data_IF_523817978153
#
_entry.id   IF_523817978153
#
_cell.length_a   1.000
_cell.length_b   1.000
_cell.length_c   1.000
_cell.angle_alpha   90.00
_cell.angle_beta   90.00
_cell.angle_gamma   90.00
#
_symmetry.space_group_name_H-M   'P 1'
#
loop_
_entity.id
_entity.type
_entity.pdbx_description
1 polymer ?
#
# COMPACT_ATOMS: atom_id res chain seq x y z
N UNK A 1 -10.08 -12.81 -2.75
CA UNK A 1 -10.67 -14.54 -2.50
C UNK A 1 -10.71 -14.95 -4.52
N UNK A 2 -11.78 -14.20 -4.65
CA UNK A 2 -12.64 -14.57 -5.96
C UNK A 2 -11.53 -14.71 -7.03
N UNK A 3 -10.56 -13.45 -7.24
CA UNK A 3 -9.50 -13.72 -8.15
C UNK A 3 -8.49 -14.84 -8.09
N UNK A 4 -8.33 -15.12 -7.22
CA UNK A 4 -7.55 -15.90 -6.58
C UNK A 4 -7.72 -17.17 -6.96
N UNK A 5 -9.36 -17.58 -7.15
CA UNK A 5 -9.86 -19.00 -7.18
C UNK A 5 -10.22 -18.81 -9.12
N UNK A 6 -10.40 -18.10 -9.34
CA UNK A 6 -10.77 -17.78 -10.97
C UNK A 6 -9.18 -17.96 -11.54
N UNK A 7 -8.10 -17.43 -10.79
CA UNK A 7 -6.65 -17.55 -11.83
C UNK A 7 -6.53 -18.96 -11.85
N UNK A 8 -6.65 -20.42 -10.20
CA UNK A 8 -6.24 -21.38 -10.77
C UNK A 8 -7.57 -21.79 -11.20
N UNK A 9 -8.49 -22.14 -10.77
CA UNK A 9 -9.01 -22.69 -12.00
C UNK A 9 -9.41 -22.58 -13.45
N UNK A 10 -8.25 -21.59 -13.86
CA UNK A 10 -7.69 -20.70 -15.39
C UNK A 10 -6.51 -21.64 -15.06
N UNK A 11 -5.44 -22.54 -14.31
CA UNK A 11 -4.76 -22.64 -14.41
C UNK A 11 -3.30 -21.79 -14.46
N UNK A 12 -4.17 -20.35 -14.15
CA UNK A 12 -2.88 -19.55 -13.90
C UNK A 12 -2.47 -19.41 -12.38
N UNK A 13 -0.92 -18.99 -12.25
CA UNK A 13 -0.64 -18.53 -10.81
C UNK A 13 -1.13 -17.15 -10.22
N UNK A 14 -1.03 -16.83 -9.62
CA UNK A 14 -1.51 -15.60 -8.69
C UNK A 14 -0.93 -15.17 -7.33
N UNK A 15 -0.69 -13.92 -7.82
CA UNK A 15 -0.16 -13.07 -6.78
C UNK A 15 -0.76 -11.91 -6.34
N UNK A 16 -0.61 -11.74 -4.65
CA UNK A 16 -1.97 -10.44 -3.82
C UNK A 16 -0.91 -9.75 -3.17
N UNK A 17 -0.76 -8.60 -3.56
CA UNK A 17 0.12 -8.10 -2.84
C UNK A 17 -0.47 -6.74 -2.46
N UNK A 18 0.19 -6.07 -1.28
CA UNK A 18 -0.30 -4.67 -0.39
C UNK A 18 1.01 -3.87 -0.50
N UNK A 19 0.70 -2.64 -1.13
CA UNK A 19 1.34 -1.56 -1.31
C UNK A 19 1.52 -0.71 0.23
N UNK A 20 1.47 -0.93 1.12
CA UNK A 20 1.59 -0.05 2.51
C UNK A 20 0.10 0.77 3.23
N UNK A 21 0.55 1.18 4.12
CA UNK A 21 -0.62 2.34 4.40
C UNK A 21 -1.60 1.30 4.86
N UNK A 22 -1.56 0.77 5.77
CA UNK A 22 -2.67 -0.42 6.38
C UNK A 22 -2.98 0.35 7.76
N UNK A 23 -2.14 1.49 8.07
CA UNK A 23 -2.21 2.02 9.22
C UNK A 23 -3.17 3.33 9.38
N UNK A 24 -3.95 3.73 10.24
CA UNK A 24 -4.54 5.12 10.47
C UNK A 24 -5.80 5.10 9.45
N UNK A 25 -6.67 6.24 9.53
CA UNK A 25 -7.79 6.68 8.76
C UNK A 25 -9.27 6.61 8.89
N UNK A 26 -9.07 5.75 10.10
CA UNK A 26 -10.38 5.31 10.50
C UNK A 26 -10.53 4.96 11.91
N UNK A 27 -11.76 5.12 12.74
CA UNK A 27 -11.78 4.91 14.42
C UNK A 27 -11.00 3.53 14.64
N UNK A 28 -11.42 2.36 14.13
CA UNK A 28 -10.65 1.21 13.85
C UNK A 28 -9.54 1.10 14.37
N UNK A 29 -8.41 2.09 13.83
CA UNK A 29 -6.86 2.16 14.05
C UNK A 29 -6.88 3.06 15.38
N UNK A 30 -7.33 4.71 15.37
CA UNK A 30 -7.04 5.30 16.48
C UNK A 30 -7.89 4.97 17.72
N UNK A 31 -8.30 3.91 18.62
CA UNK A 31 -8.51 3.26 19.52
C UNK A 31 -8.55 1.83 19.43
N UNK A 32 -7.79 1.34 18.65
CA UNK A 32 -7.56 -0.54 18.92
C UNK A 32 -5.94 0.03 18.09
N UNK A 33 -5.01 1.11 17.52
CA UNK A 33 -4.24 0.90 16.74
C UNK A 33 -3.78 -0.57 15.92
N UNK A 34 -3.40 -1.72 15.89
CA UNK A 34 -2.45 -1.80 14.92
C UNK A 34 -3.39 -3.42 15.06
N UNK A 35 -4.40 -3.86 16.59
CA UNK A 35 -4.58 -4.78 16.71
C UNK A 35 -5.63 -5.51 15.63
N UNK A 36 -7.26 -4.64 15.37
CA UNK A 36 -7.94 -5.14 13.84
C UNK A 36 -7.07 -5.47 12.53
N UNK A 37 -6.33 -4.53 12.11
CA UNK A 37 -5.14 -4.38 11.59
C UNK A 37 -4.72 -6.23 11.11
N UNK A 38 -4.17 -6.65 12.43
CA UNK A 38 -3.44 -8.01 11.75
C UNK A 38 -4.60 -8.72 11.72
N UNK A 39 -5.39 -8.86 12.68
CA UNK A 39 -6.96 -9.77 12.03
C UNK A 39 -7.19 -9.61 10.48
N UNK A 40 -7.63 -8.47 10.02
CA UNK A 40 -7.81 -8.24 8.56
C UNK A 40 -7.19 -8.62 7.86
N UNK A 41 -5.54 -8.35 8.27
CA UNK A 41 -4.74 -8.87 7.10
C UNK A 41 -4.21 -10.30 7.26
N UNK A 42 -4.53 -10.90 8.18
CA UNK A 42 -4.15 -12.01 8.45
C UNK A 42 -5.56 -13.30 7.61
N UNK A 43 -6.65 -12.05 7.90
CA UNK A 43 -7.39 -13.32 7.13
C UNK A 43 -7.83 -13.00 5.40
N UNK A 44 -7.06 -11.40 5.05
CA UNK A 44 -6.66 -11.16 3.97
C UNK A 44 -5.79 -12.13 3.12
N UNK A 45 -4.76 -12.44 3.68
CA UNK A 45 -3.58 -13.37 3.57
C UNK A 45 -2.81 -12.94 1.84
N UNK A 46 -2.22 -11.59 1.80
CA UNK A 46 -0.98 -10.97 0.92
C UNK A 46 -0.03 -12.45 1.11
N UNK A 47 0.54 -12.20 0.09
CA UNK A 47 1.80 -12.99 -0.80
C UNK A 47 2.59 -12.31 -0.01
N UNK A 48 2.82 -11.02 -0.49
CA UNK A 48 3.82 -9.84 0.26
C UNK A 48 3.31 -8.33 0.14
N UNK A 49 4.09 -8.32 0.87
CA UNK A 49 3.62 -6.29 1.48
C UNK A 49 4.91 -5.86 1.47
N UNK A 50 4.85 -4.38 1.43
CA UNK A 50 5.95 -3.53 1.72
C UNK A 50 5.48 -2.66 2.43
N UNK A 51 6.18 -1.83 3.57
CA UNK A 51 5.86 -0.50 4.59
C UNK A 51 4.93 0.44 3.69
N UNK A 52 4.36 1.20 3.99
CA UNK A 52 4.06 2.46 4.10
C UNK A 52 4.69 3.79 5.22
N UNK A 53 4.54 4.65 5.15
CA UNK A 53 4.61 6.03 6.27
C UNK A 53 3.35 5.66 7.34
N UNK A 54 3.16 5.17 7.47
CA UNK A 54 1.64 5.21 7.99
C UNK A 54 1.70 4.09 9.52
N UNK A 55 2.43 2.43 8.79
CA UNK A 55 2.79 1.59 9.95
C UNK A 55 4.19 2.44 10.63
N UNK A 56 5.23 3.72 10.78
CA UNK A 56 5.56 4.48 11.84
C UNK A 56 4.53 5.09 12.72
N UNK A 57 3.27 5.37 12.19
CA UNK A 57 3.15 6.59 12.77
C UNK A 57 3.17 6.82 14.76
N UNK A 58 2.47 5.52 15.31
CA UNK A 58 3.16 5.25 16.63
C UNK A 58 4.15 4.39 17.22
N UNK A 59 5.27 4.68 16.07
CA UNK A 59 6.81 4.01 16.57
C UNK A 59 7.47 2.81 16.20
N UNK A 60 8.24 3.27 16.01
CA UNK A 60 8.99 1.43 15.60
C UNK A 60 8.65 0.25 16.76
N UNK A 61 8.02 0.36 18.25
CA UNK A 61 7.72 -0.53 18.86
C UNK A 61 6.24 -0.94 18.38
N UNK A 62 4.82 0.07 17.92
CA UNK A 62 4.20 -0.77 17.32
C UNK A 62 4.00 -1.33 16.01
N UNK A 63 5.13 -1.29 15.23
CA UNK A 63 5.60 -1.68 13.98
C UNK A 63 6.01 -2.84 14.43
N UNK A 64 6.78 -3.25 15.35
CA UNK A 64 7.37 -4.66 15.59
C UNK A 64 5.98 -5.13 16.67
N UNK A 65 5.05 -4.65 17.36
CA UNK A 65 3.83 -5.67 17.73
C UNK A 65 3.01 -5.85 16.53
N UNK A 66 2.65 -5.25 15.58
CA UNK A 66 1.84 -5.07 14.37
C UNK A 66 3.06 -6.52 13.16
N UNK A 67 3.92 -6.36 13.19
CA UNK A 67 5.07 -7.25 12.12
C UNK A 67 5.03 -9.02 13.20
N UNK A 68 5.41 -8.86 14.34
CA UNK A 68 4.54 -10.21 14.99
C UNK A 68 3.45 -10.37 14.67
N UNK A 69 2.33 -10.01 14.90
CA UNK A 69 0.75 -10.56 14.69
C UNK A 69 0.41 -11.06 13.58
N UNK A 70 1.06 -10.41 12.14
CA UNK A 70 0.69 -10.67 11.15
C UNK A 70 1.21 -12.27 10.43
N UNK A 71 1.55 -13.41 11.64
CA UNK A 71 1.61 -14.21 10.90
C UNK A 71 2.70 -15.07 10.02
N UNK A 72 3.71 -14.23 10.01
CA UNK A 72 5.08 -13.99 9.63
C UNK A 72 4.63 -13.60 7.63
N UNK A 73 3.57 -13.31 7.14
CA UNK A 73 3.23 -12.33 6.22
C UNK A 73 4.67 -11.51 5.85
N UNK A 74 5.37 -12.08 5.13
CA UNK A 74 6.61 -11.61 4.23
C UNK A 74 6.62 -10.14 3.61
N UNK A 75 6.78 -9.07 4.46
CA UNK A 75 7.43 -7.77 4.13
C UNK A 75 8.74 -7.07 3.87
N UNK A 76 8.74 -6.67 2.05
CA UNK A 76 9.66 -5.98 1.87
C UNK A 76 10.24 -4.61 1.97
N UNK A 77 11.34 -4.25 2.16
CA UNK A 77 11.64 -2.88 1.78
C UNK A 77 13.10 -2.48 1.98
N UNK A 78 13.44 -2.20 0.61
CA UNK A 78 14.82 -1.64 0.84
C UNK A 78 15.70 -1.35 0.74
N UNK A 79 14.93 -0.31 0.91
CA UNK A 79 15.98 1.20 1.29
C UNK A 79 15.78 1.77 2.72
N UNK A 80 16.01 1.07 3.91
CA UNK A 80 15.79 1.22 5.13
C UNK A 80 17.23 0.90 6.03
N UNK A 81 17.91 1.28 6.89
CA UNK A 81 18.94 1.17 7.41
C UNK A 81 18.40 0.84 8.84
N UNK A 82 18.48 -0.24 9.27
CA UNK A 82 17.69 -1.11 10.49
C UNK A 82 19.09 -1.08 11.52
N UNK A 83 19.94 -0.67 11.31
CA UNK A 83 20.87 -0.64 12.26
C UNK A 83 21.10 -0.70 13.97
N UNK A 84 20.59 0.81 14.02
CA UNK A 84 19.65 1.21 14.73
C UNK A 84 18.69 0.84 15.71
N UNK A 85 18.02 0.08 15.32
CA UNK A 85 16.74 -0.72 15.27
C UNK A 85 16.23 -2.41 14.91
N UNK A 86 17.86 -3.08 15.17
CA UNK A 86 17.75 -4.09 14.70
C UNK A 86 17.06 -5.23 14.97
N UNK A 87 15.88 -5.39 15.74
CA UNK A 87 14.52 -6.10 15.88
C UNK A 87 14.05 -5.95 14.16
N UNK A 88 13.90 -5.08 14.02
CA UNK A 88 12.61 -5.06 12.16
C UNK A 88 13.98 -6.08 11.65
N UNK A 89 14.56 -6.26 11.45
CA UNK A 89 15.23 -6.80 10.65
C UNK A 89 14.97 -8.54 10.57
N UNK A 90 14.15 -9.09 11.77
CA UNK A 90 13.41 -10.36 11.56
C UNK A 90 12.35 -10.40 10.86
N UNK A 91 11.95 -9.37 10.52
CA UNK A 91 10.59 -9.05 9.71
C UNK A 91 10.68 -8.11 8.30
N UNK A 92 11.73 -7.59 7.98
CA UNK A 92 11.73 -6.66 7.13
C UNK A 92 12.79 -6.94 6.02
N UNK A 93 12.48 -7.48 4.89
CA UNK A 93 13.82 -8.13 4.41
C UNK A 93 13.92 -6.76 3.19
N UNK A 94 15.16 -7.02 2.50
CA UNK A 94 15.02 -5.54 1.20
C UNK A 94 14.05 -6.55 0.28
N UNK A 95 14.16 -7.76 0.08
CA UNK A 95 13.82 -8.11 -1.20
C UNK A 95 13.41 -10.26 -1.18
N UNK A 96 12.36 -10.64 -1.62
CA UNK A 96 11.98 -11.80 -1.67
C UNK A 96 12.04 -12.28 -2.94
N UNK A 97 12.42 -13.83 -2.79
CA UNK A 97 12.16 -14.28 -4.37
C UNK A 97 10.97 -15.57 -3.91
N UNK A 98 10.13 -15.62 -4.95
CA UNK A 98 8.95 -16.63 -5.36
C UNK A 98 9.66 -17.75 -5.93
N UNK A 99 9.19 -18.79 -6.07
CA UNK A 99 9.12 -19.51 -7.38
C UNK A 99 8.06 -20.15 -7.31
N UNK A 100 7.68 -19.72 -8.51
CA UNK A 100 6.27 -20.18 -8.94
C UNK A 100 6.25 -20.73 -10.33
N UNK A 101 5.71 -21.97 -10.58
CA UNK A 101 5.58 -22.74 -11.64
C UNK A 101 7.51 -23.20 -12.13
N UNK A 102 8.35 -22.86 -11.15
CA UNK A 102 9.95 -22.86 -11.85
C UNK A 102 10.39 -21.86 -12.26
N UNK A 103 9.82 -20.27 -12.47
CA UNK A 103 10.14 -19.33 -12.56
C UNK A 103 10.43 -18.28 -10.96
N UNK A 104 11.28 -17.78 -10.90
CA UNK A 104 11.94 -17.60 -10.02
C UNK A 104 11.63 -15.47 -10.45
N UNK A 105 10.90 -15.43 -8.97
CA UNK A 105 10.06 -13.97 -9.31
C UNK A 105 10.38 -13.17 -7.97
N UNK A 106 11.41 -12.33 -8.61
CA UNK A 106 11.85 -11.64 -7.09
C UNK A 106 11.01 -10.10 -7.11
N UNK A 107 10.21 -9.92 -5.95
CA UNK A 107 9.67 -8.70 -5.57
C UNK A 107 10.50 -7.98 -4.46
N UNK A 108 11.05 -6.78 -4.93
CA UNK A 108 11.71 -5.75 -4.07
C UNK A 108 10.72 -4.60 -3.43
N UNK A 109 11.20 -3.95 -2.39
CA UNK A 109 10.13 -3.11 -1.97
C UNK A 109 11.11 -2.15 -1.82
N UNK A 110 10.00 -0.73 -1.53
CA UNK A 110 10.51 0.23 -1.19
C UNK A 110 9.99 1.67 -0.25
N UNK A 111 10.06 2.52 0.65
CA UNK A 111 9.32 3.64 1.13
C UNK A 111 10.01 4.93 0.96
N UNK A 112 8.87 5.77 1.15
CA UNK A 112 9.29 7.15 0.67
C UNK A 112 10.00 7.77 1.98
N UNK A 113 11.21 8.32 1.41
CA UNK A 113 12.55 9.72 2.09
C UNK A 113 11.53 10.50 3.03
N UNK A 114 10.49 10.62 2.98
CA UNK A 114 9.71 11.40 3.55
C UNK A 114 9.20 11.36 4.91
N UNK A 115 9.16 9.60 5.14
CA UNK A 115 8.56 9.21 6.44
C UNK A 115 9.21 9.74 7.24
N UNK A 116 10.35 9.65 8.06
CA UNK A 116 11.11 10.48 9.13
C UNK A 116 10.11 12.00 9.62
N UNK A 117 9.53 12.62 8.16
CA UNK A 117 9.31 14.43 8.80
C UNK A 117 7.21 14.27 8.99
N UNK A 118 7.02 13.00 8.35
CA UNK A 118 5.45 12.54 8.41
C UNK A 118 4.68 11.18 9.45
N UNK A 119 6.14 10.84 9.92
CA UNK A 119 5.80 9.73 11.02
C UNK A 119 6.74 9.50 11.75
N UNK A 120 6.38 8.54 12.90
CA UNK A 120 7.45 8.30 13.65
C UNK A 120 8.07 7.58 14.00
N UNK A 121 9.39 7.56 13.06
CA UNK A 121 10.09 6.59 12.40
C UNK A 121 11.76 5.77 13.87
N UNK A 122 11.52 6.60 14.22
CA UNK A 122 12.57 6.11 15.39
C UNK A 122 14.21 6.57 14.84
N UNK A 123 14.91 5.65 15.10
CA UNK A 123 16.17 5.65 14.74
C UNK A 123 16.60 4.31 12.99
N UNK A 124 15.15 4.83 12.84
CA UNK A 124 15.49 3.89 11.41
C UNK A 124 15.98 4.92 10.29
N UNK A 125 16.97 5.21 9.35
CA UNK A 125 17.37 5.67 8.29
C UNK A 125 17.06 5.53 7.08
N UNK A 126 16.82 6.22 6.09
CA UNK A 126 15.83 5.70 5.02
C UNK A 126 16.49 6.67 3.55
N UNK A 127 17.39 5.24 3.19
CA UNK A 127 18.28 5.52 2.00
C UNK A 127 16.93 5.51 0.60
N UNK A 128 18.06 6.70 -0.43
CA UNK A 128 17.14 6.72 -1.81
C UNK A 128 16.46 5.55 -2.32
N UNK A 129 15.64 6.05 -3.01
CA UNK A 129 14.99 4.71 -3.32
C UNK A 129 15.53 4.13 -4.34
N UNK A 130 16.06 4.95 -5.61
CA UNK A 130 16.09 4.60 -6.64
C UNK A 130 17.92 3.83 -6.33
N UNK A 131 18.88 4.60 -5.81
CA UNK A 131 19.71 3.72 -5.31
C UNK A 131 19.65 2.24 -4.85
N UNK A 132 18.93 2.37 -3.32
CA UNK A 132 18.79 0.96 -3.20
C UNK A 132 17.99 -0.15 -4.23
N UNK A 133 17.16 0.54 -4.61
CA UNK A 133 16.74 -0.61 -5.91
C UNK A 133 17.17 -0.96 -6.98
N UNK A 134 18.20 -0.45 -7.17
CA UNK A 134 19.07 -0.57 -8.25
C UNK A 134 20.08 -1.91 -7.54
N UNK A 135 20.52 -0.92 -6.32
CA UNK A 135 21.36 -2.42 -5.56
C UNK A 135 21.20 -3.79 -5.30
N UNK A 136 19.46 -3.89 -4.88
CA UNK A 136 19.05 -4.90 -4.86
C UNK A 136 18.48 -5.56 -5.41
N UNK A 137 18.03 -4.86 -6.85
CA UNK A 137 17.66 -5.35 -8.41
C UNK A 137 19.06 -6.81 -8.58
N UNK A 138 20.41 -6.23 -8.84
CA UNK A 138 21.48 -6.75 -9.48
C UNK A 138 21.72 -7.73 -8.75
N UNK A 139 21.20 -7.63 -7.43
CA UNK A 139 21.52 -9.08 -6.13
C UNK A 139 20.34 -10.06 -6.83
N UNK A 140 19.55 -9.60 -7.20
CA UNK A 140 18.43 -10.51 -7.18
C UNK A 140 18.37 -11.01 -8.76
N UNK A 141 19.34 -10.53 -9.83
CA UNK A 141 19.64 -10.81 -10.82
C UNK A 141 20.83 -11.62 -10.85
N UNK A 142 21.98 -11.73 -10.27
CA UNK A 142 23.02 -12.39 -9.96
C UNK A 142 21.96 -13.59 -9.34
N UNK A 143 21.50 -13.99 -8.54
CA UNK A 143 20.92 -14.89 -8.09
C UNK A 143 19.99 -15.91 -8.89
N UNK A 144 19.90 -15.32 -10.64
CA UNK A 144 18.98 -16.34 -11.45
C UNK A 144 17.66 -15.61 -11.46
N UNK A 145 16.95 -14.58 -11.00
CA UNK A 145 15.86 -14.33 -10.96
C UNK A 145 15.77 -13.25 -12.53
N UNK A 146 14.52 -13.71 -13.52
CA UNK A 146 14.49 -13.06 -14.11
C UNK A 146 13.20 -11.85 -14.53
N UNK A 147 12.54 -12.17 -13.51
CA UNK A 147 10.96 -11.58 -13.25
C UNK A 147 11.34 -10.53 -12.24
N UNK A 148 11.61 -9.38 -11.80
CA UNK A 148 11.38 -8.45 -10.72
C UNK A 148 10.17 -7.28 -10.80
N UNK A 149 9.26 -7.53 -9.78
CA UNK A 149 8.47 -6.82 -9.19
C UNK A 149 8.64 -5.52 -8.19
N UNK A 150 8.85 -4.46 -8.50
CA UNK A 150 8.54 -3.25 -7.30
C UNK A 150 7.28 -3.30 -6.65
N UNK A 151 7.20 -3.04 -5.35
CA UNK A 151 6.34 -3.24 -4.31
C UNK A 151 6.86 -1.58 -3.51
N UNK A 152 6.16 -0.73 -4.27
CA UNK A 152 6.39 0.78 -3.86
C UNK A 152 5.46 1.77 -3.33
N UNK A 153 5.96 2.29 -1.82
CA UNK A 153 5.43 2.93 -1.29
C UNK A 153 5.80 4.32 -1.13
N UNK A 154 6.36 4.80 -2.17
CA UNK A 154 6.89 6.08 -2.58
C UNK A 154 6.18 7.09 -3.48
N UNK A 155 4.77 7.24 -4.08
CA UNK A 155 3.98 7.93 -4.59
C UNK A 155 4.22 7.82 -6.12
N UNK A 156 3.18 8.23 -7.03
CA UNK A 156 3.08 7.93 -8.30
C UNK A 156 4.36 8.70 -8.72
N UNK A 157 4.61 9.91 -8.52
CA UNK A 157 6.18 10.80 -8.59
C UNK A 157 7.27 10.12 -8.86
N UNK A 158 7.69 9.41 -7.52
CA UNK A 158 8.63 8.56 -7.34
C UNK A 158 8.55 7.55 -8.15
N UNK A 159 7.57 6.71 -8.20
CA UNK A 159 7.44 5.95 -8.57
C UNK A 159 7.68 5.87 -10.62
N UNK A 160 7.56 7.13 -10.88
CA UNK A 160 7.97 7.09 -12.70
C UNK A 160 9.41 7.91 -12.39
N UNK A 161 9.93 7.79 -11.63
CA UNK A 161 11.82 7.97 -11.28
C UNK A 161 11.62 6.79 -11.35
N UNK A 162 11.34 6.07 -10.75
CA UNK A 162 12.00 4.83 -10.40
C UNK A 162 12.14 3.85 -11.74
N UNK A 163 10.57 3.78 -12.39
CA UNK A 163 10.38 3.13 -13.46
C UNK A 163 11.39 3.25 -14.53
N UNK A 164 12.11 4.82 -14.56
CA UNK A 164 12.70 5.76 -15.69
C UNK A 164 14.15 5.06 -15.43
N UNK A 165 14.37 5.01 -14.09
CA UNK A 165 16.27 4.73 -13.85
C UNK A 165 16.98 3.33 -13.02
N UNK A 166 15.54 2.26 -12.76
CA UNK A 166 15.79 1.05 -12.51
C UNK A 166 15.49 -0.07 -13.63
N UNK A 167 16.35 0.08 -14.38
CA UNK A 167 16.19 -0.89 -15.94
C UNK A 167 15.57 -2.05 -15.25
N UNK A 168 16.22 -2.67 -14.13
CA UNK A 168 16.07 -3.95 -13.92
C UNK A 168 14.65 -4.45 -13.26
N UNK A 169 13.77 -3.23 -13.18
CA UNK A 169 12.14 -3.57 -13.07
C UNK A 169 11.50 -3.72 -14.25
N UNK A 170 10.67 -4.56 -13.93
CA UNK A 170 9.94 -5.36 -15.05
C UNK A 170 8.26 -4.72 -15.01
N UNK A 171 7.79 -4.77 -13.69
CA UNK A 171 6.02 -3.60 -13.53
C UNK A 171 6.76 -3.53 -11.84
N UNK A 172 5.84 -2.37 -11.90
CA UNK A 172 5.75 -1.13 -10.29
C UNK A 172 4.34 -1.08 -9.71
N UNK A 173 4.14 -2.13 -8.37
CA UNK A 173 2.70 -1.58 -7.82
C UNK A 173 3.14 -0.94 -6.87
N UNK A 174 2.01 0.94 -7.00
CA UNK A 174 3.01 1.95 -6.07
C UNK A 174 1.69 1.94 -5.00
N UNK A 175 1.96 2.64 -4.03
CA UNK A 175 0.70 3.12 -3.08
C UNK A 175 1.31 4.75 -2.89
N UNK A 176 0.78 4.85 -1.56
CA UNK A 176 1.39 6.47 -0.97
C UNK A 176 0.22 8.26 -1.36
N UNK A 177 0.11 8.31 -3.01
CA UNK A 177 -0.08 8.95 -3.58
C UNK A 177 -1.76 9.14 -3.84
N UNK A 178 -2.10 8.08 -3.41
CA UNK A 178 -3.64 7.55 -3.80
C UNK A 178 -3.86 7.87 -5.23
N UNK A 179 -2.96 7.87 -6.07
CA UNK A 179 -3.39 7.37 -7.41
C UNK A 179 -4.29 6.45 -8.15
N UNK A 180 -5.11 7.13 -8.47
CA UNK A 180 -6.31 6.43 -9.93
C UNK A 180 -5.94 6.59 -11.16
N UNK A 181 -5.35 4.64 -11.43
CA UNK A 181 -5.18 5.30 -12.72
C UNK A 181 -6.29 4.22 -13.71
N UNK A 182 -6.53 4.57 -14.70
CA UNK A 182 -7.68 3.90 -15.50
C UNK A 182 -8.10 4.47 -16.63
N UNK A 183 -7.89 3.21 -17.42
CA UNK A 183 -7.94 3.13 -19.18
C UNK A 183 -9.79 3.42 -19.64
N UNK A 184 -9.88 4.36 -19.93
CA UNK A 184 -11.67 4.49 -20.48
C UNK A 184 -12.69 4.86 -19.71
N UNK A 185 -13.87 4.57 -19.36
CA UNK A 185 -14.70 5.21 -18.75
C UNK A 185 -14.59 4.65 -17.22
N UNK A 186 -14.34 5.45 -16.24
CA UNK A 186 -13.91 5.16 -14.86
C UNK A 186 -15.59 4.64 -14.26
N UNK A 187 -15.71 3.56 -13.32
CA UNK A 187 -16.44 3.19 -12.66
C UNK A 187 -17.19 4.20 -11.99
N UNK A 188 -16.51 4.86 -11.35
CA UNK A 188 -17.16 5.80 -10.30
C UNK A 188 -16.59 7.03 -10.25
N UNK A 189 -16.78 7.96 -9.18
CA UNK A 189 -16.68 9.83 -9.31
C UNK A 189 -14.96 9.79 -9.10
N UNK A 190 -14.04 9.05 -9.03
CA UNK A 190 -12.54 9.22 -9.14
C UNK A 190 -12.28 9.53 -10.77
N UNK A 191 -11.41 10.67 -10.65
CA UNK A 191 -11.17 11.52 -11.79
C UNK A 191 -9.80 10.48 -12.21
N UNK A 192 -9.27 9.28 -13.78
CA UNK A 192 -8.06 9.12 -13.68
C UNK A 192 -7.37 10.11 -13.99
N UNK A 193 -5.89 9.76 -13.40
CA UNK A 193 -4.43 11.00 -13.47
C UNK A 193 -4.39 10.03 -14.83
N UNK A 194 -4.20 8.98 -15.03
CA UNK A 194 -3.73 7.69 -16.16
C UNK A 194 -4.02 7.07 -16.45
N UNK A 195 -3.36 5.96 -17.75
CA UNK A 195 -4.03 4.41 -17.86
C UNK A 195 -3.45 3.49 -16.72
N UNK A 196 -4.44 2.79 -16.65
CA UNK A 196 -3.78 1.56 -16.15
C UNK A 196 -3.60 0.74 -17.46
N UNK A 197 -2.20 0.32 -17.18
CA UNK A 197 -1.24 0.75 -16.57
C UNK A 197 -0.48 2.21 -17.16
N UNK A 198 -0.05 2.95 -16.28
CA UNK A 198 0.97 4.11 -16.78
C UNK A 198 1.96 3.57 -17.39
N UNK A 199 2.74 3.55 -18.34
CA UNK A 199 4.02 3.66 -18.95
C UNK A 199 5.20 4.44 -18.94
N UNK A 200 6.50 3.83 -18.52
CA UNK A 200 7.18 4.90 -18.62
C UNK A 200 8.18 4.62 -18.97
N UNK A 201 8.71 5.03 -20.13
CA UNK A 201 10.38 4.90 -20.68
C UNK A 201 11.44 4.96 -19.95
N UNK A 202 12.09 3.90 -19.95
CA UNK A 202 13.47 3.66 -19.00
C UNK A 202 14.95 4.14 -19.32
N UNK A 203 15.75 4.15 -18.48
CA UNK A 203 16.76 4.73 -19.37
C UNK A 203 17.26 3.99 -20.97
N UNK A 204 17.25 2.53 -20.53
CA UNK A 204 17.43 1.39 -21.66
C UNK A 204 16.25 1.46 -22.89
N UNK A 205 15.61 2.20 -22.69
CA UNK A 205 13.85 2.89 -24.14
C UNK A 205 13.35 1.14 -24.09
N UNK A 206 13.17 0.76 -22.69
CA UNK A 206 12.41 -0.79 -22.54
C UNK A 206 11.06 0.40 -21.57
N UNK A 207 9.81 0.00 -22.15
CA UNK A 207 8.68 0.55 -21.27
C UNK A 207 8.17 -0.19 -20.02
N UNK A 208 7.88 0.44 -19.14
CA UNK A 208 8.20 -0.05 -17.18
C UNK A 208 6.29 0.66 -17.07
N UNK A 209 5.53 -0.46 -16.74
CA UNK A 209 4.42 -0.05 -16.17
C UNK A 209 4.27 -0.09 -14.68
N UNK A 210 3.71 1.13 -13.85
CA UNK A 210 3.76 1.44 -13.13
C UNK A 210 1.51 1.48 -13.08
N UNK A 211 1.39 0.68 -11.41
CA UNK A 211 0.17 0.09 -11.16
C UNK A 211 -0.28 0.68 -10.12
N UNK A 212 -1.40 1.52 -9.60
CA UNK A 212 -1.90 2.30 -8.41
C UNK A 212 -3.55 2.09 -8.73
N UNK A 213 -4.11 1.32 -7.49
CA UNK A 213 -5.33 1.27 -7.56
C UNK A 213 -6.15 2.09 -6.14
N UNK A 214 -5.70 3.81 -6.93
CA UNK A 214 -6.80 4.58 -5.67
C UNK A 214 -6.37 4.20 -3.99
N UNK A 215 -7.43 4.51 -3.45
CA UNK A 215 -7.12 4.23 -2.20
C UNK A 215 -8.28 4.00 -0.90
N UNK A 216 -8.33 3.64 -0.02
CA UNK A 216 -9.43 3.37 0.71
C UNK A 216 -10.10 1.73 0.73
N UNK A 217 -9.22 1.22 -0.27
CA UNK A 217 -9.48 -0.64 -0.21
C UNK A 217 -11.25 -0.37 -1.40
N UNK A 218 -11.06 0.94 -1.96
CA UNK A 218 -12.77 1.19 -2.87
C UNK A 218 -12.60 0.03 -3.82
N UNK A 219 -11.34 0.49 -4.81
CA UNK A 219 -10.85 -0.07 -5.62
C UNK A 219 -9.31 -1.91 -5.59
N UNK A 220 -9.92 -2.49 -6.11
CA UNK A 220 -8.21 -4.11 -6.18
C UNK A 220 -7.91 -3.69 -7.57
N UNK A 221 -6.92 -3.54 -7.56
CA UNK A 221 -5.80 -3.68 -8.58
C UNK A 221 -6.16 -5.15 -9.34
N UNK A 222 -5.61 -5.67 -10.48
CA UNK A 222 -6.20 -6.80 -11.06
C UNK A 222 -5.09 -6.70 -12.69
N UNK A 223 -4.24 -7.39 -12.65
CA UNK A 223 -3.65 -7.48 -14.23
C UNK A 223 -3.28 -8.91 -14.24
N UNK A 224 -3.34 -9.05 -15.35
CA UNK A 224 -2.81 -10.67 -16.34
C UNK A 224 -1.42 -10.13 -16.54
N UNK A 225 -0.58 -10.91 -16.32
CA UNK A 225 0.98 -10.69 -16.87
C UNK A 225 1.06 -12.05 -17.91
N UNK A 226 1.74 -11.75 -18.88
CA UNK A 226 2.02 -12.49 -20.10
C UNK A 226 4.04 -11.81 -19.94
N UNK A 227 5.05 -13.23 -19.49
CA UNK A 227 6.31 -13.20 -19.61
C UNK A 227 6.57 -14.24 -20.59
N UNK A 228 7.60 -14.00 -21.42
CA UNK A 228 8.50 -14.96 -22.24
C UNK A 228 9.47 -16.05 -21.41
N UNK A 229 9.80 -16.91 -21.81
CA UNK A 229 10.93 -17.80 -21.12
C UNK A 229 11.58 -16.85 -20.90
N UNK A 230 12.53 -15.89 -21.09
CA UNK A 230 13.86 -14.96 -20.59
C UNK A 230 13.10 -13.90 -19.41
N UNK A 231 11.90 -14.37 -19.56
CA UNK A 231 11.35 -13.09 -18.18
C UNK A 231 10.78 -11.75 -18.87
N UNK A 232 11.48 -11.91 -19.76
CA UNK A 232 10.24 -10.10 -20.61
C UNK A 232 8.90 -10.28 -20.44
N UNK A 233 8.60 -9.20 -20.67
CA UNK A 233 7.02 -8.92 -20.56
C UNK A 233 6.66 -8.50 -21.33
N UNK A 234 5.49 -9.24 -21.85
CA UNK A 234 4.90 -9.17 -23.32
C UNK A 234 3.81 -8.72 -23.38
N UNK A 235 3.01 -8.80 -22.86
CA UNK A 235 1.49 -8.06 -22.40
C UNK A 235 1.54 -8.39 -20.63
N UNK A 236 0.41 -6.95 -20.47
CA UNK A 236 0.04 -7.06 -19.68
C UNK A 236 -1.70 -6.46 -19.79
N UNK A 237 -2.52 -7.12 -18.89
CA UNK A 237 -4.39 -7.00 -19.23
C UNK A 237 -4.71 -6.65 -18.08
N UNK A 238 -5.34 -5.64 -18.08
CA UNK A 238 -6.38 -6.07 -16.71
C UNK A 238 -6.99 -4.00 -15.85
N UNK A 239 -7.52 -3.73 -15.23
CA UNK A 239 -8.14 -2.95 -14.80
C UNK A 239 -8.18 -2.59 -12.67
N UNK A 240 -8.15 -1.80 -12.58
CA UNK A 240 -9.16 -1.74 -11.26
C UNK A 240 -10.38 -2.14 -11.44
N UNK A 241 -10.47 -2.88 -10.13
CA UNK A 241 -12.23 -3.53 -10.50
C UNK A 241 -12.86 -2.63 -9.26
N UNK A 242 -14.10 -2.22 -9.02
CA UNK A 242 -14.29 -0.99 -7.97
C UNK A 242 -15.20 -2.24 -7.34
N UNK A 243 -14.86 -1.95 -5.95
CA UNK A 243 -15.78 -2.93 -4.40
C UNK A 243 -17.16 -2.02 -4.49
N UNK A 244 -18.14 -2.23 -5.38
CA UNK A 244 -19.37 -2.13 -5.01
C UNK A 244 -20.52 -3.08 -4.38
N UNK A 245 -21.95 -2.74 -3.87
CA UNK A 245 -22.69 -3.48 -3.51
C UNK A 245 -22.79 -5.15 -4.08
N UNK A 246 -22.48 -4.97 -5.52
CA UNK A 246 -22.84 -6.09 -6.40
C UNK A 246 -21.49 -7.13 -6.13
N UNK A 247 -20.31 -7.24 -5.30
CA UNK A 247 -19.91 -7.79 -4.92
C UNK A 247 -19.99 -8.18 -3.60
N UNK A 248 -20.13 -9.64 -3.61
CA UNK A 248 -20.86 -10.43 -2.57
C UNK A 248 -19.62 -10.29 -1.75
N UNK A 249 -20.17 -9.94 -0.01
CA UNK A 249 -19.19 -10.00 1.12
C UNK A 249 -18.51 -11.16 1.41
N UNK A 250 -17.29 -11.62 1.84
CA UNK A 250 -16.85 -12.82 2.11
C UNK A 250 -17.36 -13.20 3.43
N UNK A 251 -18.16 -14.21 4.02
CA UNK A 251 -18.67 -14.78 4.93
C UNK A 251 -17.84 -14.82 6.00
N UNK A 252 -16.30 -15.22 5.54
CA UNK A 252 -15.19 -15.33 6.44
C UNK A 252 -14.68 -13.70 7.00
N UNK A 253 -14.55 -12.81 6.23
CA UNK A 253 -14.18 -12.13 6.26
C UNK A 253 -15.05 -10.74 7.13
N UNK A 254 -16.23 -11.12 7.40
CA UNK A 254 -17.36 -10.49 8.16
C UNK A 254 -17.57 -11.06 9.51
N UNK A 255 -17.18 -11.88 9.63
CA UNK A 255 -16.39 -12.53 11.34
C UNK A 255 -15.49 -11.35 11.75
N UNK A 256 -14.64 -11.29 11.27
CA UNK A 256 -13.61 -10.18 11.96
C UNK A 256 -14.23 -8.82 12.13
N UNK A 257 -15.16 -8.17 10.87
CA UNK A 257 -16.08 -6.79 10.85
C UNK A 257 -16.67 -6.90 12.11
N UNK A 258 -17.57 -7.95 12.02
CA UNK A 258 -18.81 -8.33 13.36
C UNK A 258 -18.01 -8.40 14.04
N UNK A 259 -16.91 -8.92 14.90
CA UNK A 259 -16.08 -8.61 16.12
C UNK A 259 -15.58 -7.32 16.50
N UNK A 260 -15.49 -6.55 15.22
CA UNK A 260 -14.57 -4.93 15.56
C UNK A 260 -15.51 -4.06 15.70
N UNK A 261 -16.62 -3.88 14.52
CA UNK A 261 -17.39 -2.99 14.79
C UNK A 261 -18.38 -2.77 15.84
N UNK A 262 -18.65 -3.85 16.87
CA UNK A 262 -19.65 -3.68 18.42
C UNK A 262 -18.26 -2.48 18.99
N UNK A 263 -17.33 -2.90 18.61
CA UNK A 263 -16.36 -2.30 19.76
C UNK A 263 -16.22 -0.97 19.15
N UNK A 264 -15.91 -0.71 18.04
CA UNK A 264 -15.77 0.76 17.38
C UNK A 264 -16.87 1.67 17.51
N UNK A 265 -18.14 0.76 17.09
CA UNK A 265 -19.53 1.30 17.48
C UNK A 265 -20.00 2.06 19.29
N UNK A 266 -19.50 1.69 19.74
CA UNK A 266 -19.39 1.82 21.48
C UNK A 266 -19.23 2.99 21.75
N UNK A 267 -17.75 3.14 21.05
CA UNK A 267 -17.15 4.63 21.78
C UNK A 267 -17.29 5.75 20.60
N UNK A 268 -17.98 5.24 19.22
CA UNK A 268 -18.06 6.45 18.44
C UNK A 268 -20.08 6.67 18.42
N UNK A 269 -20.85 5.73 18.39
CA UNK A 269 -21.94 5.84 18.83
C UNK A 269 -22.61 6.67 19.61
N UNK A 270 -21.69 7.86 20.47
CA UNK A 270 -21.87 8.77 21.67
C UNK A 270 -22.55 9.98 21.42
N UNK A 271 -23.73 10.64 21.30
CA UNK A 271 -23.80 11.75 21.03
C UNK A 271 -22.99 12.58 21.48
N UNK A 272 -21.51 13.36 21.32
CA UNK A 272 -20.97 14.71 21.56
C UNK A 272 -22.22 15.91 21.85
N UNK A 273 -22.44 16.61 20.62
CA UNK A 273 -22.98 17.39 20.24
C UNK A 273 -24.18 16.94 18.97
N UNK A 274 -24.16 18.50 18.92
CA UNK A 274 -25.27 18.57 17.78
C UNK A 274 -24.56 20.06 17.58
N UNK A 275 -24.50 19.84 15.82
CA UNK A 275 -24.45 21.15 14.78
C UNK A 275 -25.87 21.54 14.43
N UNK A 276 -26.04 23.20 14.07
CA UNK A 276 -27.22 23.57 13.57
C UNK A 276 -26.97 24.00 12.29
N UNK A 277 -25.94 23.54 11.60
CA UNK A 277 -25.24 24.16 10.17
C UNK A 277 -24.53 22.99 9.86
N UNK A 278 -24.77 22.85 8.18
CA UNK A 278 -23.50 21.38 7.57
C UNK A 278 -22.40 22.31 7.72
N UNK A 279 -21.01 21.33 8.40
CA UNK A 279 -19.90 21.04 8.54
C UNK A 279 -19.15 21.03 7.10
N UNK A 280 -18.71 22.18 6.49
CA UNK A 280 -18.13 22.04 5.28
C UNK A 280 -16.62 21.77 5.32
N UNK A 281 -15.92 20.59 4.61
CA UNK A 281 -14.70 20.47 4.66
C UNK A 281 -13.91 20.41 3.08
N UNK A 282 -14.12 21.74 2.64
CA UNK A 282 -13.58 21.98 1.21
C UNK A 282 -12.41 22.97 1.66
N UNK A 283 -11.57 22.65 2.78
CA UNK A 283 -10.35 23.58 3.60
C UNK A 283 -9.07 23.84 2.71
N UNK A 284 -9.33 23.56 1.57
CA UNK A 284 -7.63 23.55 0.55
C UNK A 284 -7.50 25.15 -0.19
N UNK A 285 -8.64 25.11 -0.50
CA UNK A 285 -8.89 26.28 -1.32
C UNK A 285 -9.37 27.53 -1.14
N UNK A 286 -9.96 27.57 0.22
CA UNK A 286 -10.89 28.91 0.79
C UNK A 286 -10.91 28.51 2.13
N UNK A 287 -11.74 29.48 3.11
CA UNK A 287 -12.37 29.34 4.08
C UNK A 287 -13.20 28.26 4.12
N UNK A 288 -13.24 27.13 5.89
CA UNK A 288 -14.17 26.70 5.45
C UNK A 288 -14.83 26.53 6.86
N UNK A 289 -16.04 26.33 6.98
CA UNK A 289 -16.47 26.32 8.82
C UNK A 289 -15.83 25.47 9.61
N UNK A 290 -15.99 23.76 8.94
CA UNK A 290 -15.17 23.04 10.16
C UNK A 290 -14.16 23.41 10.43
N UNK A 291 -12.81 23.76 9.78
CA UNK A 291 -11.81 24.16 9.87
C UNK A 291 -11.59 25.81 11.30
N UNK A 292 -12.71 26.56 10.84
CA UNK A 292 -12.95 27.78 12.09
C UNK A 292 -13.21 27.10 13.30
N UNK A 293 -14.53 25.94 13.38
CA UNK A 293 -14.47 25.14 14.21
C UNK A 293 -13.79 24.68 15.48
N UNK A 294 -12.53 23.77 14.42
CA UNK A 294 -11.23 22.89 15.13
C UNK A 294 -10.40 24.21 15.72
N UNK A 295 -10.21 24.91 15.23
CA UNK A 295 -9.22 26.02 15.33
C UNK A 295 -9.84 26.46 16.21
N UNK A 296 -10.80 27.20 16.40
CA UNK A 296 -11.50 27.43 17.83
C UNK A 296 -11.79 26.90 18.66
N UNK A 297 -11.57 25.55 18.68
CA UNK A 297 -11.91 24.55 19.75
C UNK A 297 -10.04 24.69 20.68
N UNK A 298 -9.46 24.64 19.76
CA UNK A 298 -7.87 24.82 20.15
C UNK A 298 -7.57 25.84 21.29
N UNK A 299 -8.40 27.06 20.80
CA UNK A 299 -8.23 28.37 21.20
C UNK A 299 -8.51 27.98 22.66
N UNK A 300 -9.95 27.37 22.44
CA UNK A 300 -10.58 27.73 23.79
C UNK A 300 -10.21 26.42 24.57
N UNK A 301 -9.43 25.70 24.12
CA UNK A 301 -8.81 24.17 25.46
C UNK A 301 -7.71 24.75 25.78
N UNK A 302 -6.69 25.72 24.70
CA UNK A 302 -5.18 26.28 25.28
C UNK A 302 -5.17 27.37 25.75
N UNK A 303 -5.90 28.45 25.50
CA UNK A 303 -6.50 29.61 26.17
C UNK A 303 -7.58 30.32 26.93
N UNK A 304 -8.54 29.41 27.36
CA UNK A 304 -9.89 29.88 27.95
C UNK A 304 -10.64 29.06 28.92
N UNK A 305 -9.75 27.89 28.98
CA UNK A 305 -10.04 26.47 29.96
C UNK A 305 -8.99 26.51 31.23
#
# INVERSE_FOLDING_TARGET
KDQRRLANESGLPSLFLVAGDTFQGTPYFSFFEWTPVVDFINQLQPDVMTLGNHEFDHGVNTLLSYLNGIQSIPTVVSNLNMTAEPELNNFVLPSLVLNINNTKVGIVGCLTTDTPTISSSGAVEFFDEVESLKKETKKLLKNGVNIIICLSHSGIEKDKVIAKEVEDIDIIVGGHSHTFLYSGTPPSIEKPYGPYPLYVTNVKNKPTPILQAYANTKYVGKVILKFDSNGELLNIDGSPTLLNHEIKQDPTMLTVVDEWKPKVTSITNVTIGRTAVELLNWCRGEECNIGNLIADSFVYYNVMK
#
